data_IF_695707372238
#
_entry.id   IF_695707372238
#
_cell.length_a   1.000
_cell.length_b   1.000
_cell.length_c   1.000
_cell.angle_alpha   90.00
_cell.angle_beta   90.00
_cell.angle_gamma   90.00
#
_symmetry.space_group_name_H-M   'P 1'
#
loop_
_entity.id
_entity.type
_entity.pdbx_description
1 polymer ?
#
# COMPACT_ATOMS: atom_id res chain seq x y z
N UNK A 1 2.22 -5.73 27.37
CA UNK A 1 1.99 -6.26 25.80
C UNK A 1 3.07 -6.40 25.69
N UNK A 2 3.49 -7.55 25.06
CA UNK A 2 5.16 -7.79 24.45
C UNK A 2 5.76 -7.04 23.46
N UNK A 3 7.09 -7.47 23.12
CA UNK A 3 7.63 -6.20 22.55
C UNK A 3 6.96 -6.60 20.56
N UNK A 4 6.73 -7.79 20.33
CA UNK A 4 6.64 -8.36 18.93
C UNK A 4 4.89 -7.57 19.12
N UNK A 5 4.38 -7.73 20.04
CA UNK A 5 2.72 -7.21 19.83
C UNK A 5 2.51 -5.59 19.80
N UNK A 6 4.11 -4.80 20.69
CA UNK A 6 3.58 -3.42 20.31
C UNK A 6 4.07 -3.09 18.94
N UNK A 7 5.14 -3.93 18.19
CA UNK A 7 5.63 -3.76 16.82
C UNK A 7 4.49 -3.55 15.97
N UNK A 8 3.58 -4.69 16.10
CA UNK A 8 2.66 -5.01 15.21
C UNK A 8 1.61 -4.21 15.67
N UNK A 9 1.28 -3.56 16.98
CA UNK A 9 0.24 -2.58 16.93
C UNK A 9 0.79 -1.45 16.56
N UNK A 10 1.92 -0.89 16.78
CA UNK A 10 2.55 0.50 16.05
C UNK A 10 2.92 0.29 14.33
N UNK A 11 3.17 -0.83 14.00
CA UNK A 11 2.91 -0.97 12.40
C UNK A 11 1.64 -0.79 12.19
N UNK A 12 0.72 -1.23 12.21
CA UNK A 12 -1.20 -0.99 11.70
C UNK A 12 -1.53 0.24 12.09
N UNK A 13 -1.31 1.03 13.56
CA UNK A 13 -1.56 2.03 13.65
C UNK A 13 -0.50 3.10 12.88
N UNK A 14 0.46 3.02 12.47
CA UNK A 14 1.43 4.08 11.20
C UNK A 14 0.77 3.66 10.21
N UNK A 15 0.15 2.64 9.32
CA UNK A 15 -0.11 2.37 8.30
C UNK A 15 -0.97 2.53 7.82
N UNK A 16 -2.32 2.59 9.17
CA UNK A 16 -3.90 3.03 8.74
C UNK A 16 -3.95 4.54 9.38
N UNK A 17 -2.83 4.69 9.90
CA UNK A 17 -2.63 6.73 9.96
C UNK A 17 -2.32 7.22 9.10
N UNK A 18 -1.22 6.70 8.74
CA UNK A 18 -0.71 7.88 6.91
C UNK A 18 -2.03 7.11 5.71
N UNK A 19 -2.83 6.03 5.38
CA UNK A 19 -3.91 5.80 4.93
C UNK A 19 -4.92 6.86 5.11
N UNK A 20 -5.24 6.99 6.61
CA UNK A 20 -6.80 7.83 6.61
C UNK A 20 -6.18 9.42 6.82
N UNK A 21 -5.01 9.66 7.11
CA UNK A 21 -4.91 10.96 7.19
C UNK A 21 -3.66 11.48 6.82
N UNK A 22 -3.59 11.01 5.18
CA UNK A 22 -2.57 11.57 4.34
C UNK A 22 -3.00 12.45 3.69
N UNK A 23 -3.59 13.21 4.34
CA UNK A 23 -3.77 14.99 3.55
C UNK A 23 -3.37 15.56 4.81
N UNK A 24 -3.15 15.04 5.98
CA UNK A 24 -2.25 15.54 6.98
C UNK A 24 -1.05 15.37 7.52
N UNK A 25 -0.77 13.94 6.57
CA UNK A 25 0.70 13.86 6.68
C UNK A 25 1.49 14.65 5.72
N UNK A 26 0.89 14.39 4.67
CA UNK A 26 1.22 15.45 3.41
C UNK A 26 1.53 17.05 4.20
N UNK A 27 0.76 17.30 4.35
CA UNK A 27 1.00 18.89 4.82
C UNK A 27 1.94 18.88 6.05
N UNK A 28 2.04 17.74 7.29
CA UNK A 28 2.60 18.34 8.00
C UNK A 28 4.22 17.37 7.78
N UNK A 29 4.62 17.36 6.83
CA UNK A 29 5.61 16.94 6.01
C UNK A 29 6.32 18.55 5.02
N UNK A 30 5.14 18.76 4.83
CA UNK A 30 5.63 20.03 3.87
C UNK A 30 6.20 21.58 5.23
N UNK A 31 5.26 21.10 5.85
CA UNK A 31 6.06 22.12 7.11
C UNK A 31 6.95 21.86 7.84
N UNK A 32 7.41 20.57 8.66
CA UNK A 32 8.79 20.21 8.54
C UNK A 32 9.69 20.51 7.80
N UNK A 33 9.70 20.30 6.16
CA UNK A 33 10.62 20.37 5.19
C UNK A 33 11.18 22.03 5.50
N UNK A 34 10.00 22.92 5.62
CA UNK A 34 10.17 24.56 5.29
C UNK A 34 10.84 24.78 6.37
N UNK A 35 10.68 24.18 7.70
CA UNK A 35 11.24 24.57 9.22
C UNK A 35 13.06 23.99 8.87
N UNK A 36 12.98 22.86 8.26
CA UNK A 36 15.03 22.43 8.41
C UNK A 36 15.60 22.97 7.34
N UNK A 37 15.01 23.37 6.08
CA UNK A 37 15.70 23.19 4.72
C UNK A 37 15.33 24.52 3.70
N UNK A 38 14.26 25.52 4.47
CA UNK A 38 13.26 26.46 4.10
C UNK A 38 12.95 26.41 2.97
N UNK A 39 11.67 27.90 3.01
CA UNK A 39 10.80 27.40 1.88
C UNK A 39 10.87 27.18 0.26
N UNK A 40 12.11 28.06 -0.01
CA UNK A 40 12.64 27.59 -1.78
C UNK A 40 12.95 26.49 -1.66
N UNK A 41 13.51 25.83 -0.93
CA UNK A 41 14.22 24.20 -1.44
C UNK A 41 13.12 23.18 -1.26
N UNK A 42 12.40 23.20 -0.48
CA UNK A 42 10.58 22.70 -0.44
C UNK A 42 10.00 22.36 -1.19
N UNK A 43 9.57 23.79 -1.58
CA UNK A 43 8.89 24.38 -3.08
C UNK A 43 9.89 23.60 -4.49
N UNK A 44 11.21 23.94 -4.41
CA UNK A 44 11.63 22.59 -5.58
C UNK A 44 11.41 21.53 -5.09
N UNK A 45 11.70 20.89 -3.95
CA UNK A 45 11.28 19.34 -4.17
C UNK A 45 9.97 19.40 -4.51
N UNK A 46 8.60 19.82 -4.19
CA UNK A 46 7.45 19.93 -4.28
C UNK A 46 7.19 19.88 -5.64
N UNK A 47 7.66 20.75 -6.62
CA UNK A 47 7.28 21.20 -7.79
C UNK A 47 8.49 19.80 -8.53
N UNK A 48 9.98 19.25 -8.15
CA UNK A 48 10.04 18.35 -8.78
C UNK A 48 9.42 16.72 -8.58
N UNK A 49 8.57 16.82 -7.91
CA UNK A 49 7.74 15.62 -7.10
C UNK A 49 6.52 15.61 -8.03
N UNK A 50 6.03 16.78 -8.16
CA UNK A 50 4.82 17.05 -9.15
C UNK A 50 5.26 16.92 -10.58
N UNK A 51 6.17 17.17 -10.53
CA UNK A 51 6.38 16.75 -12.14
C UNK A 51 6.38 15.38 -12.54
N UNK A 52 7.02 14.92 -11.45
CA UNK A 52 7.05 13.14 -11.54
C UNK A 52 5.96 12.70 -11.32
N UNK A 53 4.63 12.80 -10.73
CA UNK A 53 3.40 12.35 -10.87
C UNK A 53 3.31 12.94 -11.95
N UNK A 54 3.03 14.16 -12.29
CA UNK A 54 2.28 14.18 -13.94
C UNK A 54 2.50 13.48 -14.82
N UNK A 55 4.12 13.01 -15.12
CA UNK A 55 4.92 12.43 -15.96
C UNK A 55 3.67 11.01 -16.06
N UNK A 56 3.92 10.00 -14.85
CA UNK A 56 3.06 8.91 -14.17
C UNK A 56 2.38 8.73 -14.08
N UNK A 57 1.37 10.49 -14.26
CA UNK A 57 -0.28 10.34 -14.04
C UNK A 57 -1.24 8.87 -14.53
N UNK A 58 -0.87 8.16 -15.22
CA UNK A 58 -1.67 7.06 -15.51
C UNK A 58 -1.29 5.61 -15.44
N UNK A 59 -0.55 5.79 -14.41
CA UNK A 59 0.10 4.49 -13.96
C UNK A 59 -0.47 4.09 -12.51
N UNK A 60 -1.63 4.60 -11.82
CA UNK A 60 -2.36 4.22 -11.51
C UNK A 60 -3.75 3.52 -11.76
N UNK A 61 -3.70 3.85 -13.20
CA UNK A 61 -4.59 3.51 -13.74
C UNK A 61 -4.48 1.65 -14.92
N UNK A 62 -3.23 1.51 -15.07
CA UNK A 62 -2.45 0.71 -15.75
C UNK A 62 -2.06 -0.46 -14.87
N UNK A 63 -2.54 -0.49 -13.25
CA UNK A 63 -2.09 -1.86 -12.54
C UNK A 63 -0.99 -1.46 -11.98
N UNK A 64 -0.37 -0.18 -11.72
CA UNK A 64 0.26 0.52 -10.70
C UNK A 64 2.10 -0.28 -11.39
N UNK A 65 2.97 0.42 -10.11
CA UNK A 65 4.22 -0.24 -10.64
C UNK A 65 4.83 -1.38 -9.35
N UNK A 66 4.14 -2.63 -10.17
CA UNK A 66 4.15 -3.61 -9.33
C UNK A 66 6.26 -4.44 -8.73
N UNK A 67 6.32 -4.30 -7.63
CA UNK A 67 7.21 -4.63 -6.83
C UNK A 67 7.49 -5.68 -6.08
N UNK A 68 7.76 -6.96 -6.12
CA UNK A 68 7.62 -8.57 -5.94
C UNK A 68 8.93 -7.44 -4.10
N UNK A 69 9.52 -7.25 -4.29
CA UNK A 69 10.58 -6.53 -3.21
C UNK A 69 9.72 -6.05 -2.28
N UNK A 70 8.72 -5.09 -2.92
CA UNK A 70 8.07 -4.17 -1.95
C UNK A 70 6.87 -5.00 -1.28
N UNK A 71 6.22 -5.72 -1.86
CA UNK A 71 5.29 -6.72 -1.76
C UNK A 71 5.43 -7.58 -0.37
N UNK A 72 6.98 -8.05 -0.33
CA UNK A 72 7.47 -9.07 0.70
C UNK A 72 8.26 -8.11 1.79
N UNK A 73 8.18 -6.55 2.14
CA UNK A 73 8.60 -6.15 3.31
C UNK A 73 8.13 -6.15 4.55
N UNK A 74 8.96 -6.92 5.28
CA UNK A 74 8.84 -6.87 6.89
C UNK A 74 7.79 -6.50 7.54
N UNK A 75 7.47 -5.23 6.91
CA UNK A 75 6.27 -4.40 8.18
C UNK A 75 5.15 -4.50 7.30
N UNK A 76 5.12 -5.83 6.14
CA UNK A 76 3.34 -6.00 5.88
C UNK A 76 3.32 -7.38 6.59
N UNK A 77 4.41 -8.29 6.87
CA UNK A 77 4.52 -9.52 7.73
C UNK A 77 3.91 -9.03 9.24
N UNK A 78 4.25 -7.72 9.95
CA UNK A 78 4.15 -7.04 11.18
C UNK A 78 2.45 -7.11 11.03
N UNK A 79 1.84 -6.25 10.02
CA UNK A 79 0.50 -5.94 9.45
C UNK A 79 -0.52 -6.66 9.86
N UNK A 80 0.02 -8.13 8.71
CA UNK A 80 -0.42 -9.57 8.48
C UNK A 80 -0.69 -10.30 10.28
N UNK A 81 0.34 -10.37 10.65
CA UNK A 81 0.36 -10.84 12.20
C UNK A 81 -0.29 -10.17 13.67
N UNK A 82 -0.79 -8.83 13.21
CA UNK A 82 -1.51 -8.36 14.08
C UNK A 82 -2.94 -8.76 13.90
N UNK A 83 -3.40 -8.59 13.07
CA UNK A 83 -4.87 -9.37 12.79
C UNK A 83 -4.99 -10.85 12.68
N UNK A 84 -4.01 -11.84 12.86
CA UNK A 84 -3.88 -12.87 12.42
C UNK A 84 -3.62 -13.21 11.01
N UNK A 85 -4.19 -12.20 10.14
CA UNK A 85 -4.60 -12.41 8.58
C UNK A 85 -4.33 -14.02 7.73
N UNK A 86 -4.95 -14.62 7.20
CA UNK A 86 -4.67 -16.27 6.68
C UNK A 86 -5.51 -16.12 5.24
N UNK A 87 -4.44 -16.48 4.54
CA UNK A 87 -5.08 -16.79 2.97
C UNK A 87 -4.86 -18.21 2.99
N UNK A 88 -6.10 -19.14 2.84
CA UNK A 88 -6.41 -20.38 2.76
C UNK A 88 -6.94 -20.61 1.19
N UNK A 89 -5.88 -21.46 0.50
CA UNK A 89 -6.35 -21.89 -0.71
C UNK A 89 -7.45 -22.64 -0.48
N UNK A 90 -8.60 -22.53 -1.32
CA UNK A 90 -9.60 -23.61 -1.47
C UNK A 90 -9.29 -24.51 -2.56
N UNK A 91 -8.96 -24.36 -3.38
CA UNK A 91 -8.76 -24.90 -5.25
C UNK A 91 -7.78 -23.95 -5.82
N UNK A 92 -7.11 -25.40 -7.23
CA UNK A 92 -5.80 -24.41 -7.68
C UNK A 92 -6.65 -23.83 -8.99
N UNK A 93 -6.15 -22.56 -9.50
CA UNK A 93 -6.27 -21.53 -10.54
C UNK A 93 -5.52 -21.75 -11.55
N UNK A 94 -5.86 -22.24 -12.59
CA UNK A 94 -5.26 -22.00 -13.80
C UNK A 94 -4.79 -20.60 -14.34
N UNK A 95 -3.33 -20.75 -14.19
CA UNK A 95 -2.26 -19.50 -14.11
C UNK A 95 -2.75 -18.74 -15.60
N UNK A 96 -3.10 -19.51 -16.62
CA UNK A 96 -3.32 -19.20 -18.13
C UNK A 96 -4.56 -18.22 -18.03
N UNK A 97 -5.64 -18.06 -17.27
CA UNK A 97 -6.97 -17.56 -17.09
C UNK A 97 -6.88 -16.28 -16.25
N UNK A 98 -8.02 -15.51 -16.80
CA UNK A 98 -7.75 -14.56 -15.69
C UNK A 98 -9.32 -14.44 -15.01
N UNK A 99 -8.75 -14.10 -13.38
CA UNK A 99 -9.80 -14.13 -12.72
C UNK A 99 -10.48 -12.86 -11.81
N UNK A 100 -11.41 -12.86 -11.61
CA UNK A 100 -11.79 -11.68 -10.83
C UNK A 100 -12.25 -11.93 -9.64
N UNK A 101 -11.79 -11.77 -8.76
CA UNK A 101 -12.01 -11.80 -6.79
C UNK A 101 -12.89 -11.02 -6.38
N UNK A 102 -14.06 -11.53 -6.01
CA UNK A 102 -15.03 -10.88 -5.27
C UNK A 102 -14.47 -11.20 -3.42
N UNK A 103 -14.89 -9.80 -3.36
CA UNK A 103 -14.47 -9.23 -1.63
C UNK A 103 -15.19 -8.89 -0.70
N UNK A 104 -16.35 -9.06 -0.12
CA UNK A 104 -17.37 -8.13 0.70
C UNK A 104 -16.84 -7.56 1.85
N UNK A 105 -16.27 -6.80 2.20
CA UNK A 105 -16.30 -5.53 3.29
C UNK A 105 -17.06 -5.76 4.90
N UNK A 106 -16.97 -6.34 5.61
CA UNK A 106 -18.15 -5.64 6.56
C UNK A 106 -17.53 -4.57 7.68
N UNK A 107 -16.56 -3.74 6.98
CA UNK A 107 -16.04 -3.15 7.47
C UNK A 107 -15.25 -1.55 6.57
N UNK A 108 -15.09 -0.06 6.95
CA UNK A 108 -14.82 0.60 5.90
C UNK A 108 -13.63 0.57 5.35
N UNK A 109 -12.64 0.01 6.41
CA UNK A 109 -11.25 -0.73 5.31
C UNK A 109 -10.91 -2.19 5.37
N UNK A 110 -10.77 -2.18 4.24
CA UNK A 110 -10.72 -3.74 3.69
C UNK A 110 -8.59 -4.21 3.94
N UNK A 111 -9.20 -3.92 5.09
CA UNK A 111 -7.23 -4.35 5.88
C UNK A 111 -7.07 -5.98 5.42
N UNK A 112 -8.27 -6.66 5.26
CA UNK A 112 -7.89 -8.19 4.67
C UNK A 112 -7.53 -8.34 3.55
N UNK A 113 -8.15 -7.92 2.24
CA UNK A 113 -7.96 -7.57 1.16
C UNK A 113 -6.37 -6.96 1.14
N UNK A 114 -6.24 -6.08 1.60
CA UNK A 114 -4.57 -5.26 1.36
C UNK A 114 -4.00 -6.41 1.84
N UNK A 115 -3.99 -7.04 2.76
CA UNK A 115 -3.16 -8.14 3.30
C UNK A 115 -2.98 -9.17 2.77
N UNK A 116 -3.72 -9.83 2.33
CA UNK A 116 -3.69 -11.07 1.30
C UNK A 116 -3.63 -10.77 0.03
N UNK A 117 -4.41 -9.93 -0.77
CA UNK A 117 -3.58 -9.70 -2.43
C UNK A 117 -3.02 -8.32 -2.67
N UNK A 118 -3.22 -7.34 -1.98
CA UNK A 118 -2.31 -6.19 -1.39
C UNK A 118 -0.60 -6.66 -1.80
N UNK A 119 -0.22 -7.69 -0.81
CA UNK A 119 0.87 -8.08 -0.17
C UNK A 119 1.04 -9.01 -0.68
N UNK A 120 2.63 -9.74 -0.17
CA UNK A 120 2.99 -10.94 -0.34
C UNK A 120 2.97 -11.46 1.01
N UNK A 121 2.41 -10.93 2.03
CA UNK A 121 2.89 -11.51 3.38
C UNK A 121 1.82 -12.75 4.12
N UNK A 122 0.74 -13.05 3.41
CA UNK A 122 0.16 -14.22 3.39
C UNK A 122 0.72 -15.10 2.45
N UNK A 123 1.83 -15.19 1.84
CA UNK A 123 2.06 -15.81 0.42
C UNK A 123 1.24 -16.44 -0.60
N UNK A 124 0.64 -15.28 -0.95
CA UNK A 124 -0.40 -15.36 -2.25
C UNK A 124 0.40 -15.84 -3.57
N UNK A 125 1.39 -14.96 -3.68
CA UNK A 125 2.46 -15.60 -5.35
C UNK A 125 3.00 -17.15 -4.95
N UNK A 126 3.19 -17.89 -3.94
CA UNK A 126 3.27 -19.06 -3.19
C UNK A 126 1.65 -20.04 -3.86
N UNK A 127 0.87 -19.71 -3.50
CA UNK A 127 -0.11 -20.13 -3.03
C UNK A 127 -1.08 -20.34 -4.33
N UNK A 128 -0.60 -18.65 -5.48
CA UNK A 128 -1.32 -18.70 -7.02
C UNK A 128 -0.32 -18.49 -7.44
N UNK A 129 0.54 -19.34 -8.05
CA UNK A 129 2.13 -19.38 -8.65
C UNK A 129 1.72 -18.57 -10.32
N UNK A 130 2.32 -17.88 -10.37
CA UNK A 130 2.16 -16.62 -11.80
C UNK A 130 0.60 -15.94 -12.07
N UNK A 131 0.24 -16.05 -10.58
CA UNK A 131 -1.02 -14.94 -10.76
C UNK A 131 -0.77 -13.84 -9.59
N UNK A 132 -1.12 -12.87 -10.97
CA UNK A 132 -0.65 -11.28 -10.09
C UNK A 132 -2.07 -10.85 -9.19
N UNK A 133 -2.44 -10.40 -8.66
CA UNK A 133 -3.61 -9.68 -8.44
C UNK A 133 -3.84 -8.15 -7.90
N UNK A 134 -4.13 -7.39 -8.69
CA UNK A 134 -4.63 -6.09 -8.72
C UNK A 134 -5.96 -5.94 -8.40
N UNK A 135 -5.18 -5.19 -6.34
CA UNK A 135 -6.31 -4.93 -5.70
C UNK A 135 -6.85 -3.64 -6.26
N UNK A 136 -8.17 -3.34 -6.18
CA UNK A 136 -9.06 -1.85 -6.50
C UNK A 136 -8.97 -0.99 -5.32
N UNK A 137 -8.95 0.23 -5.47
CA UNK A 137 -8.62 1.24 -4.52
C UNK A 137 -9.24 2.38 -5.09
N UNK A 138 -9.56 2.96 -3.97
CA UNK A 138 -10.18 4.68 -3.94
C UNK A 138 -9.29 5.49 -4.80
N UNK A 139 -9.39 6.34 -5.90
CA UNK A 139 -8.80 7.11 -6.70
C UNK A 139 -8.04 8.40 -5.69
N UNK A 140 -8.94 8.46 -4.53
CA UNK A 140 -8.25 9.51 -3.56
C UNK A 140 -7.16 9.30 -2.93
N UNK A 141 -6.73 7.69 -2.99
CA UNK A 141 -5.38 7.53 -2.27
C UNK A 141 -3.98 7.85 -2.93
N UNK A 142 -4.56 8.29 -4.19
CA UNK A 142 -3.24 8.11 -5.33
C UNK A 142 -3.18 9.69 -5.56
N UNK A 143 -3.52 10.50 -4.58
CA UNK A 143 -3.57 11.92 -5.14
C UNK A 143 -2.13 12.77 -4.13
N UNK A 144 -1.86 11.79 -2.91
CA UNK A 144 -0.96 12.30 -1.92
C UNK A 144 0.16 11.59 -2.26
N UNK A 145 1.51 12.22 -2.20
CA UNK A 145 3.00 11.68 -2.13
C UNK A 145 3.55 10.09 -1.42
N UNK A 146 2.88 9.94 -0.24
CA UNK A 146 3.64 8.69 -0.12
C UNK A 146 2.62 7.28 0.14
N UNK A 147 1.30 7.88 0.04
CA UNK A 147 -0.14 6.54 -0.33
C UNK A 147 0.25 6.22 -1.54
N UNK A 148 0.02 7.47 -2.53
CA UNK A 148 0.04 7.01 -4.25
C UNK A 148 1.68 6.09 -4.43
N UNK A 149 2.94 6.28 -3.57
CA UNK A 149 3.79 5.42 -4.32
C UNK A 149 3.99 4.02 -3.24
N UNK A 150 3.05 3.74 -2.17
CA UNK A 150 3.08 2.42 -1.52
C UNK A 150 1.69 2.27 -1.95
N UNK A 151 0.77 2.55 -2.78
CA UNK A 151 -0.29 1.71 -3.71
C UNK A 151 0.46 1.41 -4.84
N UNK A 152 0.98 1.96 -6.02
CA UNK A 152 1.72 1.96 -6.83
C UNK A 152 2.83 0.78 -6.71
N UNK A 153 3.50 0.55 -5.84
CA UNK A 153 4.39 -0.63 -5.75
C UNK A 153 3.45 -1.48 -4.98
N UNK A 154 2.57 -1.41 -4.67
CA UNK A 154 1.66 -2.78 -4.10
C UNK A 154 1.34 -3.59 -5.57
N UNK A 155 1.13 -2.92 -6.61
CA UNK A 155 0.76 -3.58 -8.03
C UNK A 155 -0.73 -3.54 -8.14
N UNK A 156 -0.96 -1.97 -8.22
CA UNK A 156 -2.37 -1.21 -7.71
C UNK A 156 -2.57 -0.32 -8.85
#
# INVERSE_FOLDING_TARGET
>A
MDLPRFLQFLTVFLLVTIFLFSPFVTLITFILLSWFWSLPMTLTICCIYGCWVYFDRHTDSEGGRWSDLFRRLPIFTQFVNYFPLKLIKSEDLDSNRNYIFGFHPHGAFSLSAMGNFGTDATYFSTLFPNIRPHLMLLHLQFLFPFTREIFLNLGK
#
